data_IF_166810378031
#
_entry.id   IF_166810378031
#
_cell.length_a   1.000
_cell.length_b   1.000
_cell.length_c   1.000
_cell.angle_alpha   90.00
_cell.angle_beta   90.00
_cell.angle_gamma   90.00
#
_symmetry.space_group_name_H-M   'P 1'
#
loop_
_entity.id
_entity.type
_entity.pdbx_description
1 polymer ?
#
# COMPACT_ATOMS: atom_id res chain seq x y z
N UNK A 1 16.67 13.81 12.66
CA UNK A 1 16.87 12.32 11.94
C UNK A 1 15.60 11.54 11.58
N UNK A 2 15.19 11.19 10.29
CA UNK A 2 13.74 11.12 10.06
C UNK A 2 13.65 9.57 10.74
N UNK A 3 12.63 9.35 11.21
CA UNK A 3 11.66 8.25 11.92
C UNK A 3 11.61 7.04 10.90
N UNK A 4 12.33 5.53 11.04
CA UNK A 4 12.25 4.50 10.19
C UNK A 4 10.87 4.21 10.06
N UNK A 5 9.63 4.53 10.54
CA UNK A 5 8.60 4.49 10.85
C UNK A 5 7.71 5.30 9.28
N UNK A 6 8.15 6.64 9.46
CA UNK A 6 7.71 7.93 8.65
C UNK A 6 8.24 6.99 7.03
N UNK A 7 9.45 6.97 6.94
CA UNK A 7 10.14 6.07 5.79
C UNK A 7 9.36 4.99 5.04
N UNK A 8 9.15 3.95 6.19
CA UNK A 8 7.81 2.88 5.33
C UNK A 8 6.64 3.15 5.20
N UNK A 9 5.77 4.12 6.01
CA UNK A 9 4.76 4.87 5.87
C UNK A 9 4.68 5.27 4.45
N UNK A 10 5.67 6.67 3.98
CA UNK A 10 6.10 6.81 2.65
C UNK A 10 5.48 6.22 1.50
N UNK A 11 6.85 4.91 2.14
CA UNK A 11 7.23 4.04 0.91
C UNK A 11 6.04 3.21 0.48
N UNK A 12 4.47 2.57 1.57
CA UNK A 12 3.77 1.76 1.29
C UNK A 12 2.68 2.43 1.37
N UNK A 13 2.40 3.90 1.53
CA UNK A 13 1.21 5.00 0.48
C UNK A 13 1.86 4.77 -0.37
N UNK A 14 3.17 5.16 -0.84
CA UNK A 14 3.46 5.32 -2.30
C UNK A 14 2.86 4.13 -3.34
N UNK A 15 3.63 3.09 -3.02
CA UNK A 15 3.27 1.98 -3.68
C UNK A 15 1.84 1.74 -3.82
N UNK A 16 1.41 1.64 -2.54
CA UNK A 16 -0.26 0.98 -2.76
C UNK A 16 -0.93 1.92 -3.40
N UNK A 17 -0.51 3.70 -3.60
CA UNK A 17 -1.31 4.03 -4.50
C UNK A 17 -1.28 3.76 -6.12
N UNK A 18 0.31 4.08 -6.10
CA UNK A 18 0.36 2.97 -7.91
C UNK A 18 -0.19 1.93 -7.88
N UNK A 19 -0.05 0.66 -7.08
CA UNK A 19 -0.94 -0.54 -7.41
C UNK A 19 -2.61 -0.41 -7.32
N UNK A 20 -2.94 0.50 -6.53
CA UNK A 20 -4.62 0.66 -6.29
C UNK A 20 -5.02 1.33 -7.75
N UNK A 21 -4.25 1.82 -8.15
CA UNK A 21 -4.81 3.09 -9.29
C UNK A 21 -4.71 2.45 -10.27
N UNK A 22 -3.62 0.97 -10.87
CA UNK A 22 -3.11 0.45 -12.01
C UNK A 22 -4.51 -0.23 -11.74
N UNK A 23 -4.25 -1.06 -10.90
CA UNK A 23 -4.89 -2.26 -10.26
C UNK A 23 -6.57 -1.40 -10.90
N UNK A 24 -7.36 -0.77 -10.76
CA UNK A 24 -8.40 0.17 -10.59
C UNK A 24 -8.51 0.26 -12.61
N UNK A 25 -7.58 0.50 -13.23
CA UNK A 25 -7.67 0.73 -14.78
C UNK A 25 -7.38 -0.11 -15.51
N UNK A 26 -7.15 -1.26 -14.58
CA UNK A 26 -7.00 -2.82 -15.68
C UNK A 26 -7.36 -3.84 -14.92
N UNK A 27 -8.75 -3.75 -14.28
CA UNK A 27 -10.09 -4.38 -14.09
C UNK A 27 -10.59 -5.32 -14.88
N UNK A 28 -10.19 -7.16 -14.78
CA UNK A 28 -10.83 -7.95 -15.78
C UNK A 28 -9.79 -7.95 -16.84
N UNK A 29 -8.30 -7.56 -17.13
CA UNK A 29 -7.40 -7.58 -18.18
C UNK A 29 -7.13 -9.28 -18.14
N UNK A 30 -6.56 -9.58 -19.18
CA UNK A 30 -5.84 -11.34 -19.32
C UNK A 30 -5.03 -11.21 -18.55
N UNK A 31 -3.91 -10.62 -18.26
CA UNK A 31 -3.12 -10.37 -17.01
C UNK A 31 -3.29 -11.12 -15.53
N UNK A 32 -4.45 -11.03 -15.44
CA UNK A 32 -4.78 -11.69 -13.97
C UNK A 32 -5.18 -13.07 -14.28
N UNK A 33 -5.19 -13.83 -15.43
CA UNK A 33 -5.11 -15.28 -15.46
C UNK A 33 -4.41 -16.18 -14.77
N UNK A 34 -3.03 -15.65 -14.84
CA UNK A 34 -2.29 -16.28 -13.54
C UNK A 34 -2.17 -16.32 -12.64
N UNK A 35 -3.24 -15.25 -11.73
CA UNK A 35 -3.62 -14.63 -10.66
C UNK A 35 -5.23 -15.22 -10.27
N UNK A 36 -5.39 -16.03 -11.07
CA UNK A 36 -6.76 -17.20 -10.49
C UNK A 36 -7.65 -16.30 -10.77
N UNK A 37 -8.14 -14.58 -12.31
CA UNK A 37 -8.50 -13.79 -12.08
C UNK A 37 -8.87 -12.98 -11.14
N UNK A 38 -8.08 -12.55 -10.11
CA UNK A 38 -7.95 -11.99 -9.66
C UNK A 38 -6.93 -10.47 -9.34
N UNK A 39 -7.41 -9.46 -9.32
CA UNK A 39 -6.47 -8.28 -9.32
C UNK A 39 -5.96 -8.21 -8.74
N UNK A 40 -4.77 -8.66 -8.53
CA UNK A 40 -3.72 -8.58 -7.56
C UNK A 40 -3.02 -7.44 -6.93
N UNK A 41 -3.06 -6.39 -8.26
CA UNK A 41 -2.30 -4.53 -8.24
C UNK A 41 -3.54 -4.01 -6.99
N UNK A 42 -4.89 -4.45 -7.31
CA UNK A 42 -5.65 -3.70 -6.60
C UNK A 42 -5.78 -4.56 -4.90
N UNK A 43 -5.97 -5.74 -4.85
CA UNK A 43 -5.53 -6.38 -3.46
C UNK A 43 -4.76 -5.86 -2.39
N UNK A 44 -3.36 -6.26 -3.50
CA UNK A 44 -2.23 -5.69 -2.66
C UNK A 44 -2.16 -3.90 -2.85
N UNK A 45 -2.47 -3.27 -3.85
CA UNK A 45 -2.37 -2.06 -3.17
C UNK A 45 -3.19 -1.62 -1.99
N UNK A 46 -4.24 -2.07 -2.04
CA UNK A 46 -5.39 -2.12 -0.42
C UNK A 46 -4.52 -2.14 0.63
N UNK A 47 -3.77 -3.70 0.64
CA UNK A 47 -3.01 -4.19 1.95
C UNK A 47 -1.97 -2.70 2.13
N UNK A 48 -1.22 -2.39 1.48
CA UNK A 48 -0.50 -1.37 1.27
C UNK A 48 -0.64 -0.17 1.77
N UNK A 49 -1.35 0.16 1.23
CA UNK A 49 -2.25 1.36 1.92
C UNK A 49 -2.68 1.57 3.60
N UNK A 50 -3.66 0.19 3.63
CA UNK A 50 -3.48 0.18 5.16
C UNK A 50 -2.35 -0.17 5.95
N UNK A 51 -1.32 -0.44 5.47
CA UNK A 51 -0.17 -0.90 6.16
C UNK A 51 0.72 0.22 6.40
N UNK A 52 0.96 1.38 5.36
CA UNK A 52 1.38 2.99 5.25
C UNK A 52 0.59 3.72 6.41
N UNK A 53 -1.02 3.63 6.38
CA UNK A 53 -1.82 4.41 7.67
C UNK A 53 -1.25 3.82 9.16
N UNK A 54 -0.97 2.49 8.53
CA UNK A 54 -0.88 1.99 10.54
C UNK A 54 0.67 2.45 10.66
N UNK A 55 1.80 2.83 9.55
CA UNK A 55 2.77 3.28 9.98
C UNK A 55 3.06 4.59 10.48
N UNK A 56 2.15 5.35 9.55
CA UNK A 56 2.34 6.86 9.91
C UNK A 56 1.48 7.22 11.18
N UNK A 57 0.46 6.50 11.43
CA UNK A 57 -0.44 6.36 13.04
C UNK A 57 0.78 6.19 14.01
N UNK A 58 1.42 5.09 13.87
CA UNK A 58 2.45 5.08 14.95
C UNK A 58 3.44 5.81 15.17
N UNK A 59 3.98 6.66 13.84
CA UNK A 59 4.98 7.91 13.75
C UNK A 59 4.31 9.33 14.02
N UNK A 60 2.90 9.06 14.52
CA UNK A 60 2.19 10.81 15.44
C UNK A 60 2.39 9.85 17.12
N UNK A 61 2.54 8.72 17.14
CA UNK A 61 2.60 8.62 18.26
C UNK A 61 3.92 9.34 19.21
N UNK A 62 3.92 10.04 20.36
CA UNK A 62 5.31 10.63 20.84
C UNK A 62 5.65 9.63 21.95
N UNK A 63 6.59 9.58 21.60
CA UNK A 63 7.72 8.91 22.88
C UNK A 63 7.60 9.10 24.10
N UNK A 64 6.59 8.80 25.08
CA UNK A 64 6.50 9.13 26.48
C UNK A 64 7.90 8.66 27.44
N UNK A 65 8.62 10.12 27.47
CA UNK A 65 10.02 10.37 28.52
C UNK A 65 9.00 9.93 30.04
#
# INVERSE_FOLDING_TARGET
MIRFSRILSILFLLLGSILAIYGFFTEGDAMYSVSLGKNINLIWGIVLLGAGFLFGISSLVPERD
#
